data_IF_765732443968
#
_entry.id   IF_765732443968
#
_cell.length_a   1.000
_cell.length_b   1.000
_cell.length_c   1.000
_cell.angle_alpha   90.00
_cell.angle_beta   90.00
_cell.angle_gamma   90.00
#
_symmetry.space_group_name_H-M   'P 1'
#
loop_
_entity.id
_entity.type
_entity.pdbx_description
1 polymer ?
#
# COMPACT_ATOMS: atom_id res chain seq x y z
N UNK A 1 -25.03 -8.26 22.33
CA UNK A 1 -24.29 -8.90 21.92
C UNK A 1 -23.80 -8.25 20.56
N UNK A 2 -23.04 -8.26 19.88
CA UNK A 2 -22.68 -7.50 18.43
C UNK A 2 -23.86 -7.91 17.60
N UNK A 3 -24.83 -9.01 17.61
CA UNK A 3 -25.72 -8.87 17.05
C UNK A 3 -26.98 -7.62 17.23
N UNK A 4 -26.91 -7.82 18.13
CA UNK A 4 -27.84 -6.23 18.84
C UNK A 4 -27.50 -4.61 18.37
N UNK A 5 -26.28 -4.85 18.55
CA UNK A 5 -25.81 -3.73 18.06
C UNK A 5 -25.61 -3.17 16.89
N UNK A 6 -25.51 -4.12 15.95
CA UNK A 6 -25.78 -4.32 15.02
C UNK A 6 -27.30 -4.25 13.94
N UNK A 7 -28.26 -4.36 14.62
CA UNK A 7 -29.63 -4.64 14.57
C UNK A 7 -29.09 -5.81 13.08
N UNK A 8 -28.87 -6.73 13.73
CA UNK A 8 -28.38 -8.13 11.79
C UNK A 8 -28.42 -9.30 12.22
N UNK A 9 -29.08 -10.44 12.62
CA UNK A 9 -28.23 -11.73 12.96
C UNK A 9 -26.86 -11.88 11.66
N UNK A 10 -25.63 -12.04 12.66
CA UNK A 10 -24.65 -12.77 12.08
C UNK A 10 -24.50 -13.85 12.14
N UNK A 11 -25.01 -14.65 12.94
CA UNK A 11 -24.94 -16.17 12.41
C UNK A 11 -26.38 -16.97 12.81
N UNK A 12 -26.67 -18.14 12.00
CA UNK A 12 -27.64 -18.97 12.03
C UNK A 12 -27.45 -20.35 12.35
N UNK A 13 -27.84 -21.19 12.97
CA UNK A 13 -27.53 -22.36 13.37
C UNK A 13 -28.58 -23.89 12.27
N UNK A 14 -27.73 -23.92 11.64
CA UNK A 14 -27.77 -25.20 10.64
C UNK A 14 -27.67 -26.48 10.80
N UNK A 15 -28.32 -27.40 11.00
CA UNK A 15 -27.77 -28.66 11.48
C UNK A 15 -26.78 -29.07 12.69
N UNK A 16 -27.33 -28.26 13.89
CA UNK A 16 -26.56 -27.90 15.17
C UNK A 16 -25.32 -27.17 14.84
N UNK A 17 -24.92 -26.71 14.12
CA UNK A 17 -23.56 -25.93 13.52
C UNK A 17 -24.00 -24.79 13.06
N UNK A 18 -22.92 -23.70 13.76
CA UNK A 18 -23.51 -22.50 13.51
C UNK A 18 -22.26 -22.23 12.11
N UNK A 19 -23.68 -21.01 11.67
CA UNK A 19 -23.27 -20.78 9.81
C UNK A 19 -23.17 -19.66 9.92
N UNK A 20 -22.26 -18.56 9.44
CA UNK A 20 -22.31 -17.28 8.74
C UNK A 20 -23.70 -16.81 7.91
N UNK A 21 -24.62 -16.11 8.08
CA UNK A 21 -26.04 -15.56 7.09
C UNK A 21 -25.32 -15.09 6.51
N UNK A 22 -25.82 -14.23 5.74
CA UNK A 22 -25.14 -13.22 4.33
C UNK A 22 -24.93 -11.47 5.21
N UNK A 23 -25.64 -11.45 5.97
CA UNK A 23 -24.79 -10.15 6.63
C UNK A 23 -23.72 -10.62 7.69
N UNK A 24 -23.49 -12.00 8.27
CA UNK A 24 -22.39 -12.39 8.72
C UNK A 24 -21.34 -12.27 7.88
N UNK A 25 -21.50 -12.88 6.91
CA UNK A 25 -20.37 -12.78 5.46
C UNK A 25 -20.02 -11.84 5.21
N UNK A 26 -20.78 -10.83 4.98
CA UNK A 26 -20.17 -9.10 4.40
C UNK A 26 -19.47 -8.39 5.52
N UNK A 27 -20.15 -8.91 7.18
CA UNK A 27 -19.04 -8.42 8.05
C UNK A 27 -17.75 -8.85 8.25
N UNK A 28 -17.75 -9.70 8.01
CA UNK A 28 -16.70 -10.60 8.62
C UNK A 28 -14.95 -9.91 7.90
N UNK A 29 -15.15 -9.79 6.83
CA UNK A 29 -13.93 -8.96 6.31
C UNK A 29 -13.55 -7.70 7.55
N UNK A 30 -14.60 -6.76 7.56
CA UNK A 30 -14.61 -5.73 8.09
C UNK A 30 -13.85 -5.91 9.78
N UNK A 31 -14.51 -7.39 10.49
CA UNK A 31 -14.28 -7.76 11.65
C UNK A 31 -13.13 -8.04 11.93
N UNK A 32 -12.28 -8.73 11.05
CA UNK A 32 -11.08 -9.23 10.65
C UNK A 32 -9.99 -8.13 10.57
N UNK A 33 -10.50 -6.83 10.18
CA UNK A 33 -9.96 -5.69 10.10
C UNK A 33 -9.71 -4.61 11.50
N UNK A 34 -10.62 -4.90 12.00
CA UNK A 34 -10.93 -4.51 13.04
C UNK A 34 -9.48 -5.26 14.08
N UNK A 35 -9.74 -6.25 14.06
CA UNK A 35 -9.11 -7.33 15.13
C UNK A 35 -7.28 -7.23 14.65
N UNK A 36 -7.06 -7.56 13.22
CA UNK A 36 -5.50 -7.14 12.88
C UNK A 36 -5.05 -5.76 13.18
N UNK A 37 -5.77 -4.68 13.15
CA UNK A 37 -5.74 -3.16 13.47
C UNK A 37 -5.39 -3.31 15.32
N UNK A 38 -6.33 -4.01 15.91
CA UNK A 38 -6.40 -4.36 17.23
C UNK A 38 -5.15 -4.96 17.77
N UNK A 39 -4.42 -5.84 17.19
CA UNK A 39 -3.47 -6.85 17.73
C UNK A 39 -2.14 -5.96 16.95
N UNK A 40 -2.06 -5.30 15.72
CA UNK A 40 -0.36 -4.51 15.57
C UNK A 40 -0.91 -3.22 16.55
N UNK A 41 -2.04 -2.39 17.02
CA UNK A 41 -1.61 -1.28 18.07
C UNK A 41 -1.37 -2.32 19.30
N UNK A 42 -1.44 -3.24 19.77
CA UNK A 42 -1.06 -3.80 20.65
C UNK A 42 0.31 -4.58 20.93
N UNK A 43 1.18 -5.03 19.71
CA UNK A 43 1.98 -5.13 19.35
C UNK A 43 3.21 -3.85 19.29
N UNK A 44 2.50 -2.74 19.75
CA UNK A 44 3.10 -1.70 18.93
C UNK A 44 3.37 -0.85 17.51
N UNK A 45 3.30 -1.91 16.83
CA UNK A 45 3.43 -1.89 14.99
C UNK A 45 2.20 -1.10 14.59
N UNK A 46 1.44 -0.37 15.43
CA UNK A 46 0.38 0.69 14.75
C UNK A 46 0.12 2.13 15.88
N UNK A 47 0.31 3.25 15.52
CA UNK A 47 0.35 4.11 16.08
C UNK A 47 0.04 5.57 15.15
N UNK A 48 -0.42 6.49 16.19
CA UNK A 48 -1.04 7.48 15.74
C UNK A 48 0.20 8.66 15.92
N UNK A 49 0.21 9.81 14.59
CA UNK A 49 1.68 10.66 15.11
C UNK A 49 0.63 11.72 14.41
N UNK A 50 0.10 12.92 14.96
CA UNK A 50 -0.42 13.92 14.57
C UNK A 50 -1.97 13.60 14.09
N UNK A 51 -2.36 12.68 14.75
CA UNK A 51 -3.60 12.14 13.92
C UNK A 51 -3.57 11.02 12.39
N UNK A 52 -2.62 10.86 12.40
CA UNK A 52 -1.60 10.24 10.73
C UNK A 52 -0.99 8.98 11.51
N UNK A 53 -1.52 7.70 10.65
CA UNK A 53 -1.14 6.58 10.87
C UNK A 53 0.30 6.52 10.72
N UNK A 54 1.05 5.77 11.79
CA UNK A 54 2.33 5.46 11.75
C UNK A 54 2.16 3.65 11.98
N UNK A 55 2.97 3.29 10.94
CA UNK A 55 3.67 1.82 10.93
C UNK A 55 5.02 1.88 11.41
N UNK A 56 5.16 0.76 12.58
CA UNK A 56 6.24 0.05 12.52
C UNK A 56 6.87 -1.12 13.11
N UNK A 57 7.40 -1.99 11.38
CA UNK A 57 7.22 -3.29 11.77
C UNK A 57 8.60 -3.90 11.56
N UNK A 58 8.86 -5.22 12.62
CA UNK A 58 10.61 -5.54 12.37
C UNK A 58 10.04 -7.01 12.80
N UNK A 59 10.45 -7.71 11.70
CA UNK A 59 10.21 -9.47 11.97
C UNK A 59 11.69 -10.33 12.42
N UNK A 60 11.96 -11.05 12.68
CA UNK A 60 12.56 -12.08 13.55
C UNK A 60 13.93 -11.97 12.75
N UNK A 61 14.15 -12.32 11.55
CA UNK A 61 14.91 -11.53 10.30
C UNK A 61 15.49 -10.64 10.40
N UNK A 62 15.40 -9.88 11.33
CA UNK A 62 15.57 -8.24 11.31
C UNK A 62 15.25 -7.43 10.06
N UNK A 63 14.22 -7.60 9.34
CA UNK A 63 13.64 -7.10 8.43
C UNK A 63 13.08 -5.73 9.55
N UNK A 64 13.30 -4.70 8.84
CA UNK A 64 12.49 -3.33 9.47
C UNK A 64 12.05 -2.57 8.19
N UNK A 65 10.53 -2.20 8.83
CA UNK A 65 9.36 -1.31 8.10
C UNK A 65 9.18 -0.11 8.56
N UNK A 66 8.86 1.02 8.61
CA UNK A 66 8.60 1.71 8.78
C UNK A 66 7.59 2.82 7.91
N UNK A 67 6.53 3.19 8.05
CA UNK A 67 5.91 4.17 7.65
C UNK A 67 5.14 5.10 8.21
N UNK A 68 4.98 6.43 7.68
CA UNK A 68 4.26 7.63 8.46
C UNK A 68 3.23 7.99 7.11
N UNK A 69 2.11 7.87 7.58
CA UNK A 69 1.16 8.79 6.34
C UNK A 69 1.64 9.98 6.91
N UNK A 70 1.14 10.79 5.52
CA UNK A 70 1.12 12.17 5.52
C UNK A 70 -0.04 12.95 4.73
N UNK A 71 -0.56 14.28 5.03
CA UNK A 71 -1.51 15.07 4.39
C UNK A 71 -1.39 14.99 3.11
N UNK A 72 -2.36 14.63 2.55
CA UNK A 72 -2.18 14.77 1.04
C UNK A 72 -2.00 16.30 0.16
N UNK A 73 -2.35 17.08 1.06
CA UNK A 73 -1.72 18.14 0.73
C UNK A 73 0.15 18.74 0.51
N UNK A 74 0.55 17.69 1.39
CA UNK A 74 2.06 17.74 1.49
C UNK A 74 2.65 17.45 0.21
N UNK A 75 1.89 16.83 -0.72
CA UNK A 75 2.66 16.46 -2.23
C UNK A 75 2.82 17.69 -2.67
N UNK A 76 2.19 18.69 -2.81
CA UNK A 76 2.33 19.95 -3.58
C UNK A 76 3.73 20.48 -3.08
N UNK A 77 4.23 20.44 -1.97
CA UNK A 77 5.48 21.43 -1.17
C UNK A 77 6.59 20.03 -1.27
N UNK A 78 6.25 18.95 -1.94
CA UNK A 78 7.74 17.74 -2.09
C UNK A 78 8.25 18.25 -3.22
N UNK A 79 9.05 17.78 -3.36
CA UNK A 79 10.64 17.60 -4.42
C UNK A 79 9.54 16.84 -5.64
N UNK A 80 9.37 15.75 -5.44
CA UNK A 80 8.86 15.42 -6.38
C UNK A 80 8.00 15.44 -7.51
N UNK A 81 8.07 15.63 -8.32
CA UNK A 81 7.25 16.01 -9.85
C UNK A 81 6.02 15.01 -10.42
N UNK A 82 6.68 14.09 -10.47
CA UNK A 82 6.15 12.41 -10.63
C UNK A 82 4.74 12.33 -9.76
N UNK A 83 4.60 12.69 -8.30
CA UNK A 83 3.50 12.85 -7.32
C UNK A 83 2.79 13.91 -7.65
N UNK A 84 3.07 14.95 -7.66
CA UNK A 84 2.42 16.11 -8.16
C UNK A 84 1.11 15.53 -9.13
N UNK A 85 2.44 15.81 -10.36
CA UNK A 85 1.52 14.85 -11.84
C UNK A 85 0.71 14.21 -11.79
N UNK A 86 0.67 13.15 -10.92
CA UNK A 86 -0.03 11.36 -10.64
C UNK A 86 -1.81 12.40 -9.72
N UNK A 87 -0.91 13.07 -8.76
CA UNK A 87 -2.32 13.56 -7.93
C UNK A 87 -3.60 14.32 -9.48
N UNK A 88 -2.70 15.53 -9.90
CA UNK A 88 -3.49 16.42 -10.76
C UNK A 88 -3.93 15.42 -11.96
N UNK A 89 -3.49 14.24 -12.74
CA UNK A 89 -4.02 13.38 -13.96
C UNK A 89 -4.96 12.53 -12.93
N UNK A 90 -4.84 11.70 -11.98
CA UNK A 90 -6.07 11.29 -11.58
C UNK A 90 -7.26 12.00 -10.52
N UNK A 91 -7.36 13.33 -10.50
CA UNK A 91 -8.14 14.24 -10.15
C UNK A 91 -9.04 14.84 -11.88
N UNK A 92 -7.96 15.00 -12.65
CA UNK A 92 -9.01 14.92 -14.17
C UNK A 92 -9.33 14.10 -14.41
N UNK A 93 -8.49 12.86 -14.42
CA UNK A 93 -9.41 11.57 -15.13
C UNK A 93 -10.50 11.06 -13.91
N UNK A 94 -11.35 12.28 -13.01
CA UNK A 94 -12.24 11.43 -12.20
C UNK A 94 -11.87 10.09 -11.26
N UNK A 95 -10.80 9.49 -11.29
CA UNK A 95 -10.45 7.75 -10.97
C UNK A 95 -10.61 6.71 -12.23
N UNK A 96 -10.64 7.32 -13.52
CA UNK A 96 -10.40 6.70 -14.54
C UNK A 96 -9.32 6.46 -14.69
N UNK A 97 -8.59 5.22 -14.88
CA UNK A 97 -7.36 4.33 -15.46
C UNK A 97 -6.98 4.73 -16.66
N UNK A 98 -7.87 4.45 -17.51
CA UNK A 98 -7.75 4.39 -18.93
C UNK A 98 -7.99 5.31 -19.55
N UNK A 99 -8.19 6.97 -18.59
CA UNK A 99 -8.39 7.90 -18.90
C UNK A 99 -6.83 8.36 -19.88
N UNK A 100 -7.11 9.39 -21.16
CA UNK A 100 -6.26 10.50 -21.60
C UNK A 100 -5.20 10.92 -20.55
N UNK A 101 -6.02 11.26 -19.66
CA UNK A 101 -5.16 12.13 -18.30
C UNK A 101 -3.56 11.21 -17.77
N UNK A 102 -4.41 9.96 -17.65
CA UNK A 102 -3.51 9.08 -17.13
C UNK A 102 -1.69 8.39 -17.95
N UNK A 103 -2.04 8.70 -19.57
CA UNK A 103 -1.15 8.25 -19.82
C UNK A 103 0.43 8.55 -19.47
N UNK A 104 0.50 9.69 -19.41
CA UNK A 104 1.58 10.25 -19.11
C UNK A 104 2.70 9.69 -17.70
N UNK A 105 1.46 9.43 -16.60
CA UNK A 105 2.32 8.70 -15.26
C UNK A 105 1.71 7.22 -14.99
N UNK A 106 1.55 6.48 -15.91
CA UNK A 106 1.02 5.08 -16.07
C UNK A 106 2.48 4.18 -16.29
N UNK A 107 3.40 4.67 -17.05
CA UNK A 107 4.66 4.07 -16.61
C UNK A 107 5.18 3.84 -15.63
N UNK A 108 4.49 4.65 -14.52
CA UNK A 108 5.47 4.93 -13.09
C UNK A 108 4.47 3.72 -12.62
N UNK A 109 3.48 3.01 -12.75
CA UNK A 109 2.31 2.71 -11.63
C UNK A 109 2.76 1.20 -11.68
N UNK A 110 2.44 0.46 -10.44
CA UNK A 110 2.10 -0.34 -9.56
C UNK A 110 0.56 -0.72 -9.61
N UNK A 111 -0.33 -1.56 -10.35
CA UNK A 111 -1.84 -1.62 -9.98
C UNK A 111 -2.36 -3.01 -9.58
N UNK A 112 -2.79 -2.64 -8.91
CA UNK A 112 -3.44 -3.89 -7.65
C UNK A 112 -4.72 -4.00 -8.16
N UNK A 113 -5.15 -5.47 -7.50
CA UNK A 113 -6.84 -5.97 -7.53
C UNK A 113 -6.79 -6.67 -6.65
N UNK A 114 -7.94 -6.38 -6.07
CA UNK A 114 -8.35 -6.87 -4.73
C UNK A 114 -9.35 -8.26 -5.11
N UNK A 115 -9.25 -9.51 -4.40
CA UNK A 115 -9.08 -10.85 -4.98
C UNK A 115 -9.81 -11.43 -3.73
N UNK A 116 -10.27 -12.98 -3.39
CA UNK A 116 -10.63 -13.44 -2.23
C UNK A 116 -9.88 -13.86 -1.78
N UNK A 117 -8.43 -14.23 -2.17
CA UNK A 117 -6.78 -14.34 -2.18
C UNK A 117 -6.28 -13.33 -1.90
N UNK A 118 -6.44 -12.25 -1.70
CA UNK A 118 -5.85 -10.76 -1.03
C UNK A 118 -5.39 -10.04 -2.44
N UNK A 119 -5.12 -8.94 -2.22
CA UNK A 119 -4.12 -8.30 -3.35
C UNK A 119 -2.98 -8.48 -4.35
N UNK A 120 -3.49 -8.77 -5.87
CA UNK A 120 -2.98 -9.29 -6.86
C UNK A 120 -2.43 -7.91 -7.76
N UNK A 121 -1.00 -7.73 -7.79
CA UNK A 121 -0.39 -7.09 -9.01
C UNK A 121 -0.93 -7.62 -10.69
N UNK A 122 -1.58 -6.37 -10.96
CA UNK A 122 -1.91 -6.62 -11.98
C UNK A 122 -1.30 -6.08 -13.68
N UNK A 123 -0.61 -4.92 -13.30
CA UNK A 123 0.26 -4.25 -14.13
C UNK A 123 1.42 -3.74 -13.32
N UNK A 124 2.48 -3.94 -14.04
CA UNK A 124 3.57 -3.13 -13.62
C UNK A 124 4.30 -2.13 -14.59
N UNK A 125 4.42 -0.91 -14.28
CA UNK A 125 5.18 0.29 -15.21
C UNK A 125 6.60 0.03 -15.20
N UNK A 126 7.29 0.66 -16.32
CA UNK A 126 8.62 -0.06 -16.62
C UNK A 126 9.27 1.00 -16.07
N UNK A 127 9.08 2.29 -15.60
CA UNK A 127 9.68 3.51 -15.40
C UNK A 127 9.39 3.13 -13.88
N UNK A 128 8.74 2.29 -13.32
CA UNK A 128 8.38 2.51 -12.01
C UNK A 128 9.70 2.58 -11.07
N UNK A 129 9.37 2.68 -9.60
CA UNK A 129 10.32 2.71 -9.06
C UNK A 129 11.15 0.88 -8.25
N UNK A 130 9.42 0.11 -8.49
CA UNK A 130 9.87 -0.98 -8.43
C UNK A 130 10.52 -1.70 -9.77
N UNK A 131 10.55 -0.95 -10.88
CA UNK A 131 11.53 -1.53 -12.02
C UNK A 131 12.63 -1.26 -12.09
N UNK A 132 13.13 -0.16 -11.44
CA UNK A 132 14.19 0.59 -11.14
C UNK A 132 15.56 -0.35 -10.29
N UNK A 133 14.35 -0.67 -8.99
CA UNK A 133 15.39 -1.57 -8.18
C UNK A 133 15.14 -2.91 -8.01
N UNK A 134 14.40 -3.55 -9.09
CA UNK A 134 14.57 -4.91 -9.07
C UNK A 134 14.89 -5.23 -10.52
N UNK A 135 15.33 -4.26 -11.05
CA UNK A 135 15.08 -4.64 -13.31
C UNK A 135 14.00 -4.95 -13.58
N UNK A 136 13.61 -4.62 -14.71
CA UNK A 136 12.32 -5.25 -15.47
C UNK A 136 11.68 -6.48 -15.66
N UNK A 137 12.70 -7.48 -15.91
CA UNK A 137 11.99 -8.93 -15.82
C UNK A 137 11.52 -9.15 -14.58
N UNK A 138 12.35 -8.64 -13.46
CA UNK A 138 12.02 -8.76 -12.34
C UNK A 138 10.53 -8.67 -12.16
N UNK A 139 10.67 -7.28 -12.26
CA UNK A 139 9.69 -6.49 -12.05
C UNK A 139 8.41 -6.74 -12.92
N UNK A 140 8.21 -7.23 -14.26
CA UNK A 140 7.04 -7.59 -14.78
C UNK A 140 7.36 -9.45 -14.60
N UNK A 141 7.91 -9.93 -13.91
CA UNK A 141 7.87 -11.09 -13.51
C UNK A 141 6.58 -11.02 -12.19
N UNK A 142 6.19 -10.34 -11.54
CA UNK A 142 5.43 -9.75 -10.52
C UNK A 142 4.30 -9.56 -10.76
N UNK A 143 3.82 -9.77 -11.89
CA UNK A 143 2.60 -9.74 -12.70
C UNK A 143 1.79 -10.94 -12.23
N UNK A 144 0.58 -10.86 -11.62
CA UNK A 144 -0.22 -11.97 -11.36
C UNK A 144 0.24 -12.87 -10.11
N UNK A 145 1.64 -11.96 -9.36
CA UNK A 145 1.93 -12.35 -8.56
C UNK A 145 0.62 -11.52 -6.77
N UNK A 146 0.34 -12.38 -5.68
CA UNK A 146 0.24 -11.78 -4.51
C UNK A 146 0.75 -11.07 -3.76
N UNK A 147 0.87 -10.35 -3.33
CA UNK A 147 1.16 -9.10 -2.21
C UNK A 147 2.09 -9.56 -0.94
N UNK A 148 1.65 -11.02 -0.70
CA UNK A 148 2.42 -12.07 -0.03
C UNK A 148 4.03 -12.78 -0.46
N UNK A 149 3.75 -12.76 -1.85
CA UNK A 149 4.88 -12.98 -2.88
C UNK A 149 6.03 -12.19 -3.50
N UNK A 150 5.55 -10.74 -3.04
CA UNK A 150 6.94 -9.85 -3.21
C UNK A 150 7.75 -10.33 -1.77
N UNK A 151 8.33 -9.19 -2.01
CA UNK A 151 10.04 -8.74 -1.08
C UNK A 151 9.28 -8.58 0.39
N UNK A 152 9.46 -8.77 1.69
CA UNK A 152 8.74 -8.95 2.55
C UNK A 152 7.84 -9.57 3.22
N UNK A 153 7.09 -10.69 2.05
CA UNK A 153 6.69 -11.79 2.13
C UNK A 153 4.83 -11.69 2.87
N UNK A 154 4.59 -12.47 3.40
CA UNK A 154 3.34 -11.91 4.17
C UNK A 154 3.45 -10.82 4.92
N UNK A 155 4.36 -10.84 5.73
CA UNK A 155 4.38 -9.88 7.03
C UNK A 155 4.46 -8.19 6.27
N UNK A 156 4.83 -7.72 5.08
CA UNK A 156 4.89 -6.85 3.78
C UNK A 156 2.78 -6.90 3.54
N UNK A 157 2.52 -7.86 3.09
CA UNK A 157 1.38 -7.92 2.62
C UNK A 157 0.12 -7.76 3.71
N UNK A 158 0.33 -8.12 5.22
CA UNK A 158 -0.41 -7.91 6.28
C UNK A 158 -0.63 -6.25 6.63
N UNK A 159 1.20 -5.55 6.68
CA UNK A 159 1.01 -4.72 6.94
C UNK A 159 0.36 -3.57 5.66
N UNK A 160 -0.05 -3.87 4.44
CA UNK A 160 0.17 -3.01 3.35
C UNK A 160 -1.52 -3.36 3.19
N UNK A 161 -2.55 -4.03 3.82
CA UNK A 161 -3.69 -4.20 3.56
C UNK A 161 -4.33 -3.11 4.24
N UNK A 162 -4.15 -2.06 5.31
CA UNK A 162 -4.59 -1.37 6.25
C UNK A 162 -4.41 -0.21 5.75
N UNK A 163 -3.80 0.80 5.12
CA UNK A 163 -3.54 1.28 4.20
C UNK A 163 -4.51 0.95 2.35
N UNK A 164 -4.35 0.05 1.66
CA UNK A 164 -5.22 -0.63 0.87
C UNK A 164 -6.38 -0.44 0.92
N UNK A 165 -6.68 -0.74 1.75
CA UNK A 165 -8.61 -0.64 2.32
C UNK A 165 -9.23 0.71 2.71
N UNK A 166 -7.93 0.89 3.29
CA UNK A 166 -8.74 2.63 3.35
C UNK A 166 -9.07 3.37 2.29
N UNK A 167 -8.04 3.20 1.25
CA UNK A 167 -7.91 3.74 -0.20
C UNK A 167 -9.09 3.31 -0.42
N UNK A 168 -9.51 1.68 -0.70
CA UNK A 168 -10.76 1.21 -1.78
C UNK A 168 -11.88 1.72 -1.02
N UNK A 169 -12.19 1.42 0.18
CA UNK A 169 -13.31 1.97 0.98
C UNK A 169 -13.70 3.66 1.02
N UNK A 170 -13.04 4.67 0.20
CA UNK A 170 -13.14 5.53 0.41
C UNK A 170 -12.93 6.66 -1.03
N UNK A 171 -12.68 5.41 -1.73
CA UNK A 171 -12.02 5.74 -3.39
C UNK A 171 -11.23 6.62 -3.21
N UNK A 172 -10.32 7.00 -2.80
CA UNK A 172 -9.35 8.54 -2.35
C UNK A 172 -8.13 8.15 -2.25
N UNK A 173 -7.37 9.05 -2.17
CA UNK A 173 -5.91 9.44 -2.02
C UNK A 173 -5.21 9.17 -1.13
N UNK A 174 -4.06 8.21 -0.89
CA UNK A 174 -3.30 8.84 0.13
C UNK A 174 -1.84 8.67 0.18
N UNK A 175 -1.23 9.66 0.82
CA UNK A 175 0.34 9.41 0.60
C UNK A 175 1.29 9.50 2.07
N UNK A 176 1.89 8.57 1.64
CA UNK A 176 2.73 8.05 2.95
C UNK A 176 4.15 7.81 2.74
N UNK A 177 5.54 8.24 3.28
CA UNK A 177 6.41 8.04 3.34
C UNK A 177 7.06 6.77 3.92
N UNK A 178 8.25 6.19 3.16
CA UNK A 178 8.26 4.55 4.05
C UNK A 178 9.92 4.50 4.03
N UNK A 179 10.50 3.88 5.14
CA UNK A 179 11.69 3.25 5.25
C UNK A 179 11.96 1.91 5.41
N UNK A 180 12.64 1.78 4.68
CA UNK A 180 13.18 -0.04 5.29
C UNK A 180 14.38 -0.13 4.24
N UNK A 181 14.14 -2.05 4.67
CA UNK A 181 15.60 -2.13 4.03
C UNK A 181 15.41 -3.28 3.26
N UNK A 182 15.78 -3.74 1.75
CA UNK A 182 15.52 -4.74 1.02
C UNK A 182 17.25 -4.69 0.02
N UNK A 183 17.03 -5.61 -0.25
CA UNK A 183 18.28 -6.65 -1.13
C UNK A 183 17.52 -6.05 -2.42
N UNK A 184 18.82 -5.82 -3.17
CA UNK A 184 18.18 -5.64 -4.97
C UNK A 184 18.22 -6.75 -5.89
N UNK A 185 18.86 -7.61 -4.75
CA UNK A 185 19.29 -9.30 -5.25
C UNK A 185 18.79 -10.11 -4.07
N UNK A 186 18.70 -11.30 -4.96
CA UNK A 186 17.93 -12.65 -3.89
C UNK A 186 19.56 -13.06 -2.95
N UNK A 187 19.26 -13.02 -1.66
CA UNK A 187 20.51 -13.14 -0.92
C UNK A 187 21.12 -12.31 -0.77
N UNK A 188 20.98 -11.00 -1.22
CA UNK A 188 22.30 -9.59 -1.34
C UNK A 188 22.01 -8.71 0.07
N UNK A 189 22.62 -8.18 0.12
CA UNK A 189 22.70 -7.54 1.31
C UNK A 189 21.51 -6.35 1.31
N UNK A 190 20.52 -6.08 2.61
CA UNK A 190 19.80 -4.93 2.43
C UNK A 190 20.11 -3.92 2.58
N UNK A 191 19.32 -3.04 1.42
CA UNK A 191 20.10 -1.12 1.27
C UNK A 191 19.00 -0.85 2.00
N UNK A 192 19.50 0.16 2.18
CA UNK A 192 17.94 1.47 2.84
C UNK A 192 17.52 1.96 1.48
N UNK A 193 16.28 2.44 1.95
CA UNK A 193 15.48 2.38 1.04
C UNK A 193 14.53 3.68 1.56
N UNK A 194 14.23 4.63 1.12
CA UNK A 194 12.97 5.77 1.78
C UNK A 194 12.47 6.15 0.56
N UNK A 195 11.47 6.25 0.50
CA UNK A 195 10.58 6.88 -0.69
C UNK A 195 9.25 7.19 -0.40
N UNK A 196 9.14 8.45 -1.14
CA UNK A 196 7.31 8.58 -0.86
C UNK A 196 6.27 7.99 -2.21
N UNK A 197 5.35 7.51 -1.57
CA UNK A 197 4.41 6.51 -1.92
C UNK A 197 2.86 7.05 -2.19
N UNK A 198 2.39 7.41 -3.01
CA UNK A 198 0.97 7.49 -3.61
C UNK A 198 0.20 6.44 -3.70
N UNK A 199 -0.79 6.91 -2.88
CA UNK A 199 -1.83 5.60 -3.63
C UNK A 199 -3.33 6.02 -3.71
N UNK A 200 -3.40 5.60 -5.07
CA UNK A 200 -4.80 5.87 -5.66
C UNK A 200 -5.96 5.07 -5.77
N UNK A 201 -7.10 5.48 -5.59
CA UNK A 201 -8.15 4.99 -5.66
C UNK A 201 -8.65 4.53 -7.34
N UNK A 202 -8.51 3.43 -8.04
CA UNK A 202 -8.97 4.19 -9.31
C UNK A 202 -10.20 3.18 -10.17
N UNK A 203 -10.95 3.31 -10.75
CA UNK A 203 -11.72 2.52 -11.99
C UNK A 203 -11.17 1.40 -13.00
N UNK A 204 -11.50 0.21 -12.78
CA UNK A 204 -11.23 -0.50 -14.46
C UNK A 204 -12.24 -0.33 -15.31
N UNK A 205 -11.97 -0.16 -16.69
CA UNK A 205 -13.12 -0.23 -17.64
C UNK A 205 -14.41 -1.34 -17.20
N UNK A 206 -13.48 -2.35 -16.49
CA UNK A 206 -14.92 -3.24 -16.02
C UNK A 206 -15.90 -2.39 -14.88
N UNK A 207 -15.63 -1.16 -14.89
CA UNK A 207 -16.28 -0.62 -13.46
C UNK A 207 -15.96 -1.29 -12.26
N UNK A 208 -15.14 -1.74 -12.29
CA UNK A 208 -14.05 -2.24 -10.93
C UNK A 208 -13.40 -1.35 -10.31
N UNK A 209 -13.36 -1.77 -8.89
CA UNK A 209 -12.04 -0.72 -8.19
C UNK A 209 -10.45 -1.38 -8.58
N UNK A 210 -9.80 -0.67 -9.02
CA UNK A 210 -8.12 -0.98 -8.34
C UNK A 210 -7.55 0.02 -7.62
N UNK A 211 -6.25 -0.18 -7.24
CA UNK A 211 -5.65 0.46 -6.75
C UNK A 211 -4.05 0.49 -7.21
N UNK A 212 -3.79 1.79 -7.60
CA UNK A 212 -2.25 2.23 -8.10
C UNK A 212 -1.59 2.78 -7.12
N UNK A 213 -0.34 2.40 -7.47
CA UNK A 213 1.23 2.97 -6.42
C UNK A 213 1.46 3.49 -7.40
N UNK A 214 2.49 5.04 -7.18
CA UNK A 214 3.06 5.73 -7.22
C UNK A 214 4.09 5.47 -6.22
N UNK A 215 5.40 5.14 -7.16
CA UNK A 215 6.49 5.99 -5.47
C UNK A 215 7.68 6.68 -6.06
N UNK A 216 8.23 7.36 -5.23
CA UNK A 216 8.97 8.29 -5.62
C UNK A 216 10.07 8.52 -4.82
N UNK A 217 11.65 8.76 -4.72
CA UNK A 217 12.90 9.08 -3.56
C UNK A 217 12.03 10.19 -2.95
N UNK A 218 12.43 10.12 -1.38
CA UNK A 218 11.99 10.73 -0.31
C UNK A 218 14.00 11.75 -0.52
N UNK A 219 13.07 12.76 -0.18
CA UNK A 219 14.67 13.59 -0.37
C UNK A 219 14.97 13.69 1.37
N UNK A 220 14.04 14.12 2.06
CA UNK A 220 13.68 14.47 3.33
C UNK A 220 12.87 13.72 4.29
N UNK A 221 13.35 12.75 5.36
CA UNK A 221 12.44 11.99 6.44
C UNK A 221 11.62 12.61 7.02
N UNK A 222 10.19 12.25 7.28
CA UNK A 222 9.55 12.66 7.70
C UNK A 222 8.79 11.47 8.59
N UNK A 223 9.29 10.32 8.29
CA UNK A 223 8.62 8.92 9.46
C UNK A 223 9.48 9.46 10.84
N UNK A 224 8.69 9.62 11.52
CA UNK A 224 8.99 9.73 13.27
C UNK A 224 10.07 8.77 13.79
N UNK A 225 10.66 8.79 14.35
CA UNK A 225 11.93 7.85 14.90
C UNK A 225 12.89 7.62 13.82
N UNK A 226 12.85 8.43 12.66
CA UNK A 226 13.90 7.04 11.85
C UNK A 226 14.86 8.56 11.60
N UNK A 227 15.99 7.84 11.57
CA UNK A 227 17.20 8.58 11.02
C UNK A 227 17.25 9.44 9.61
N UNK A 228 17.53 10.47 9.07
CA UNK A 228 18.30 11.40 8.26
C UNK A 228 19.07 10.44 7.76
N UNK A 229 19.98 9.57 7.99
CA UNK A 229 20.77 9.16 7.14
C UNK A 229 20.36 7.75 6.25
N UNK A 230 19.33 6.91 6.80
CA UNK A 230 18.45 6.17 6.09
C UNK A 230 18.51 6.67 4.78
N UNK A 231 17.91 7.82 4.59
CA UNK A 231 18.32 8.61 3.27
C UNK A 231 19.39 8.87 2.36
N UNK A 232 20.10 9.30 3.17
CA UNK A 232 21.81 9.26 3.29
C UNK A 232 22.43 8.32 2.50
N UNK A 233 21.92 7.13 3.25
CA UNK A 233 22.75 5.89 2.70
C UNK A 233 21.76 4.85 1.59
N UNK A 234 21.17 5.73 0.91
CA UNK A 234 20.32 4.96 -0.08
C UNK A 234 21.25 5.44 -1.48
N UNK A 235 21.44 3.93 -2.23
CA UNK A 235 21.91 4.32 -3.38
C UNK A 235 21.31 5.14 -4.28
N UNK A 236 22.77 5.99 -4.60
CA UNK A 236 22.60 7.46 -5.69
C UNK A 236 21.58 6.82 -6.83
N UNK A 237 21.65 5.80 -7.59
CA UNK A 237 20.87 5.30 -8.58
C UNK A 237 19.29 4.77 -7.86
N UNK A 238 18.96 4.77 -7.09
CA UNK A 238 17.47 4.47 -6.37
C UNK A 238 16.86 6.10 -6.63
N UNK A 239 16.25 6.11 -8.07
CA UNK A 239 15.86 7.59 -8.32
C UNK A 239 14.83 7.09 -9.69
N UNK A 240 13.75 7.98 -9.94
CA UNK A 240 12.85 7.74 -10.85
C UNK A 240 12.97 8.93 -12.00
N UNK A 241 13.03 8.91 -13.39
CA UNK A 241 13.20 9.39 -14.02
C UNK A 241 12.35 9.94 -14.58
N UNK A 242 11.88 11.20 -14.58
CA UNK A 242 10.48 11.65 -14.63
C UNK A 242 10.24 13.34 -14.99
#
# INVERSE_FOLDING_TARGET
SLEEIKGEKLFEVVNRQYSLTEAGRNALPEADQILARGHAWLRGQLSGVDGMMRISYKNVEGWEYFQQQLKISDVWGADSALLRTAVSCWAKSGGDLESEHMKAVRPYFLVYRDTPSGWICVEVGEKSFYSKWWGWAEARSSIGRSLGEFPGGEGFATIMDTPFREVQKNHSLRLDQVATRVPREPGGDPKAICFQRLLMGVRMPDGSFALVTVVDRAEKMAVSGVDQRWIDDMPADATVDF
#
